data_IF_793378118878
#
_entry.id   IF_793378118878
#
_cell.length_a   1.000
_cell.length_b   1.000
_cell.length_c   1.000
_cell.angle_alpha   90.00
_cell.angle_beta   90.00
_cell.angle_gamma   90.00
#
_symmetry.space_group_name_H-M   'P 1'
#
loop_
_entity.id
_entity.type
_entity.pdbx_description
1 polymer ?
#
# COMPACT_ATOMS: atom_id res chain seq x y z
N UNK A 1 -15.22 1.13 -30.80
CA UNK A 1 -13.92 0.60 -30.68
C UNK A 1 -13.64 0.72 -29.14
N UNK A 2 -13.99 1.57 -28.60
CA UNK A 2 -13.36 2.05 -27.03
C UNK A 2 -13.85 1.12 -25.91
N UNK A 3 -15.35 0.14 -26.12
CA UNK A 3 -15.44 -0.79 -25.07
C UNK A 3 -14.31 -2.34 -25.04
N UNK A 4 -14.46 -2.55 -25.80
CA UNK A 4 -13.21 -3.41 -26.20
C UNK A 4 -11.64 -3.53 -25.57
N UNK A 5 -11.29 -2.20 -25.82
CA UNK A 5 -10.25 -1.79 -25.15
C UNK A 5 -9.92 -1.47 -23.52
N UNK A 6 -11.08 -0.99 -23.21
CA UNK A 6 -11.77 -0.57 -21.56
C UNK A 6 -11.76 -2.17 -21.32
N UNK A 7 -12.56 -2.88 -21.66
CA UNK A 7 -12.58 -4.46 -20.92
C UNK A 7 -11.38 -5.30 -21.28
N UNK A 8 -10.50 -5.15 -22.10
CA UNK A 8 -9.52 -5.57 -22.09
C UNK A 8 -8.13 -5.37 -21.00
N UNK A 9 -8.30 -3.80 -20.93
CA UNK A 9 -7.45 -3.64 -19.68
C UNK A 9 -7.69 -3.51 -18.43
N UNK A 10 -9.12 -3.65 -18.53
CA UNK A 10 -9.63 -4.14 -16.91
C UNK A 10 -9.60 -5.96 -16.82
N UNK A 11 -9.64 -6.42 -17.66
CA UNK A 11 -8.86 -8.06 -17.63
C UNK A 11 -7.49 -7.91 -17.09
N UNK A 12 -6.81 -7.15 -17.81
CA UNK A 12 -4.98 -7.18 -17.54
C UNK A 12 -4.70 -7.07 -16.41
N UNK A 13 -5.58 -5.63 -15.81
CA UNK A 13 -5.30 -5.21 -14.33
C UNK A 13 -5.88 -6.01 -13.75
N UNK A 14 -6.91 -6.91 -13.75
CA UNK A 14 -7.38 -8.04 -12.70
C UNK A 14 -6.30 -8.91 -12.67
N UNK A 15 -5.98 -9.47 -14.05
CA UNK A 15 -5.03 -10.40 -14.12
C UNK A 15 -3.52 -10.08 -13.19
N UNK A 16 -3.01 -9.12 -13.46
CA UNK A 16 -1.89 -8.80 -12.60
C UNK A 16 -1.97 -8.27 -11.12
N UNK A 17 -3.09 -8.08 -10.83
CA UNK A 17 -3.85 -7.80 -8.97
C UNK A 17 -3.82 -9.12 -8.91
N UNK A 18 -4.66 -9.83 -9.69
CA UNK A 18 -4.81 -11.76 -9.09
C UNK A 18 -3.28 -12.23 -8.73
N UNK A 19 -2.46 -12.11 -9.82
CA UNK A 19 -1.11 -12.79 -9.54
C UNK A 19 -0.16 -11.91 -8.64
N UNK A 20 -0.35 -10.92 -8.10
CA UNK A 20 0.33 -9.97 -7.53
C UNK A 20 -0.21 -10.20 -6.10
N UNK A 21 -1.51 -10.18 -6.02
CA UNK A 21 -2.60 -10.93 -4.91
C UNK A 21 -2.19 -11.91 -4.40
N UNK A 22 -2.11 -13.22 -5.03
CA UNK A 22 -1.59 -14.70 -5.06
C UNK A 22 -0.24 -14.98 -4.47
N UNK A 23 0.77 -14.27 -4.93
CA UNK A 23 2.56 -14.10 -4.92
C UNK A 23 2.66 -13.52 -3.18
N UNK A 24 1.91 -12.11 -3.02
CA UNK A 24 2.13 -11.87 -1.54
C UNK A 24 1.17 -12.74 -0.59
N UNK A 25 0.16 -13.05 -0.80
CA UNK A 25 -0.77 -14.21 0.07
C UNK A 25 0.30 -15.92 0.40
N UNK A 26 0.74 -15.80 -0.31
CA UNK A 26 1.96 -17.19 -0.53
C UNK A 26 3.28 -16.64 0.05
N UNK A 27 3.48 -15.70 -0.32
CA UNK A 27 4.45 -14.89 0.64
C UNK A 27 4.46 -14.91 1.73
N UNK A 28 3.16 -14.11 2.45
CA UNK A 28 2.76 -13.77 3.65
C UNK A 28 2.32 -15.07 4.88
N UNK A 29 1.29 -15.65 4.19
CA UNK A 29 0.72 -16.90 4.47
C UNK A 29 1.44 -18.10 4.84
N UNK A 30 1.64 -18.41 3.79
CA UNK A 30 2.37 -20.00 3.37
C UNK A 30 3.78 -20.42 3.93
N UNK A 31 5.03 -19.15 3.37
CA UNK A 31 6.19 -18.86 3.56
C UNK A 31 6.89 -19.24 4.91
N UNK A 32 5.97 -18.89 6.31
CA UNK A 32 6.26 -19.10 7.67
C UNK A 32 6.44 -20.09 7.98
N UNK A 33 5.21 -20.97 7.33
CA UNK A 33 5.73 -22.41 7.49
C UNK A 33 6.35 -23.27 6.88
N UNK A 34 6.85 -22.54 5.93
CA UNK A 34 8.21 -23.78 5.21
C UNK A 34 9.75 -23.34 6.03
N UNK A 35 10.39 -24.66 6.62
CA UNK A 35 11.62 -24.67 6.70
C UNK A 35 12.64 -23.28 6.58
N UNK A 36 13.33 -23.28 7.25
CA UNK A 36 14.56 -22.15 7.16
C UNK A 36 15.54 -22.52 5.95
N UNK A 37 15.41 -23.84 5.51
CA UNK A 37 16.59 -24.22 4.79
C UNK A 37 16.22 -24.77 3.60
N UNK A 38 14.86 -24.54 3.16
CA UNK A 38 14.29 -25.14 2.20
C UNK A 38 14.02 -24.31 0.87
N UNK A 39 14.95 -24.46 -0.58
CA UNK A 39 15.41 -23.88 -1.33
C UNK A 39 13.95 -23.06 -2.13
N UNK A 40 12.86 -23.21 -1.64
CA UNK A 40 11.72 -22.16 -2.08
C UNK A 40 11.69 -20.87 -1.74
N UNK A 41 12.82 -20.37 -0.58
CA UNK A 41 12.58 -19.18 0.10
C UNK A 41 13.50 -18.61 -0.34
N UNK A 42 14.28 -19.08 -1.49
CA UNK A 42 15.39 -17.75 -2.47
C UNK A 42 14.29 -17.23 -3.59
N UNK A 43 12.70 -17.86 -3.68
CA UNK A 43 11.90 -17.28 -4.63
C UNK A 43 11.17 -16.11 -4.04
N UNK A 44 11.14 -16.25 -2.98
CA UNK A 44 10.80 -14.82 -1.78
C UNK A 44 11.57 -14.11 -1.25
N UNK A 45 11.72 -12.52 -1.14
CA UNK A 45 12.20 -11.92 -0.30
C UNK A 45 12.22 -12.12 1.50
N UNK A 46 12.96 -11.68 2.04
CA UNK A 46 13.06 -12.41 3.82
C UNK A 46 12.14 -11.73 4.37
N UNK A 47 11.35 -12.32 5.21
CA UNK A 47 10.18 -12.31 6.16
C UNK A 47 9.65 -10.94 6.23
N UNK A 48 10.79 -10.41 7.04
CA UNK A 48 10.56 -8.55 7.81
C UNK A 48 10.44 -8.01 6.45
N UNK A 49 10.35 -7.71 5.52
CA UNK A 49 10.01 -7.20 3.89
C UNK A 49 8.22 -7.43 3.93
N UNK A 50 7.56 -8.76 4.39
CA UNK A 50 6.55 -8.80 4.30
C UNK A 50 5.34 -8.34 5.28
N UNK A 51 5.73 -7.92 6.47
CA UNK A 51 5.63 -7.39 7.56
C UNK A 51 5.84 -5.53 7.45
N UNK A 52 7.09 -5.19 6.89
CA UNK A 52 7.49 -3.95 6.63
C UNK A 52 6.45 -3.53 5.59
N UNK A 53 6.07 -3.94 4.96
CA UNK A 53 5.67 -3.01 3.52
C UNK A 53 4.45 -2.52 3.77
N UNK A 54 3.09 -3.79 4.27
CA UNK A 54 2.12 -2.75 5.18
C UNK A 54 1.81 -1.85 6.02
N UNK A 55 2.98 -2.14 7.10
CA UNK A 55 3.30 -0.95 8.14
C UNK A 55 3.80 0.30 7.67
N UNK A 56 4.65 0.25 6.03
CA UNK A 56 4.81 1.45 6.10
C UNK A 56 4.00 2.49 5.52
N UNK A 57 3.16 1.29 4.57
CA UNK A 57 2.12 2.18 3.99
C UNK A 57 1.24 3.10 5.04
N UNK A 58 0.87 1.96 5.93
CA UNK A 58 -0.18 2.63 7.33
C UNK A 58 1.01 3.99 7.64
N UNK A 59 1.89 3.54 7.80
CA UNK A 59 2.75 4.92 8.78
C UNK A 59 2.73 6.54 7.73
N UNK A 60 3.17 6.05 6.26
CA UNK A 60 2.50 7.31 5.65
C UNK A 60 1.69 7.57 5.40
N UNK A 61 0.15 6.64 5.02
CA UNK A 61 -1.10 7.15 5.27
C UNK A 61 -1.53 8.12 6.62
N UNK A 62 -1.18 7.57 7.91
CA UNK A 62 -1.19 8.67 9.23
C UNK A 62 -0.59 9.38 8.70
N UNK A 63 0.88 9.60 8.26
CA UNK A 63 1.46 11.11 8.37
C UNK A 63 0.92 11.54 7.46
N UNK A 64 0.35 11.25 6.36
CA UNK A 64 -0.48 12.73 5.28
C UNK A 64 -1.78 12.70 5.97
N UNK A 65 -2.86 11.77 6.28
CA UNK A 65 -3.88 12.65 7.58
C UNK A 65 -2.80 13.64 8.50
N UNK A 66 -2.23 13.06 9.24
CA UNK A 66 -2.36 14.18 10.22
C UNK A 66 -1.30 15.36 10.08
N UNK A 67 -0.37 15.37 8.99
CA UNK A 67 -0.16 16.60 8.24
C UNK A 67 -1.00 17.63 7.44
N UNK A 68 -2.09 16.76 7.04
CA UNK A 68 -3.13 17.58 6.08
C UNK A 68 -4.06 18.29 7.03
N UNK A 69 -4.47 17.40 8.58
CA UNK A 69 -5.00 18.16 9.52
C UNK A 69 -4.57 19.02 10.58
N UNK A 70 -2.63 18.97 10.46
CA UNK A 70 -2.22 20.13 10.88
C UNK A 70 -2.28 21.39 9.88
N UNK A 71 -2.47 21.06 8.68
CA UNK A 71 -1.86 22.22 7.46
C UNK A 71 -3.29 22.96 7.48
N UNK A 72 -4.23 22.08 7.89
CA UNK A 72 -5.35 23.25 7.40
C UNK A 72 -5.70 24.13 8.86
N UNK A 73 -5.98 23.69 10.29
CA UNK A 73 -5.61 24.52 11.56
C UNK A 73 -5.04 25.23 11.40
N UNK A 74 -3.35 25.10 10.84
CA UNK A 74 -2.91 26.55 10.91
C UNK A 74 -3.21 27.49 10.32
N UNK A 75 -4.06 27.07 8.50
CA UNK A 75 -4.56 27.78 8.03
C UNK A 75 -5.68 28.75 8.19
N UNK A 76 -6.71 27.79 9.26
CA UNK A 76 -7.60 28.31 9.77
C UNK A 76 -7.66 29.47 10.85
N UNK A 77 -6.26 29.02 11.80
CA UNK A 77 -5.79 29.72 13.08
C UNK A 77 -4.86 31.36 11.97
N UNK A 78 -4.66 30.92 11.15
CA UNK A 78 -3.84 32.77 10.78
C UNK A 78 -5.19 33.39 10.08
N UNK A 79 -6.10 32.48 9.31
CA UNK A 79 -7.53 33.08 8.86
C UNK A 79 -8.03 34.33 10.22
N UNK A 80 -8.69 33.53 11.70
CA UNK A 80 -8.95 34.23 12.15
C UNK A 80 -8.34 35.02 13.11
N UNK A 81 -7.03 34.89 13.26
CA UNK A 81 -6.23 36.32 13.35
C UNK A 81 -6.23 37.48 12.79
N UNK A 82 -5.93 36.92 11.41
CA UNK A 82 -6.15 38.22 10.61
C UNK A 82 -7.66 39.02 10.71
N UNK A 83 -9.01 38.48 11.72
CA UNK A 83 -10.04 39.16 11.11
C UNK A 83 -10.02 39.94 12.79
N UNK A 84 -9.04 40.06 13.84
CA UNK A 84 -9.36 40.38 14.96
C UNK A 84 -8.12 41.67 15.11
N UNK A 85 -7.85 42.47 14.02
CA UNK A 85 -6.73 43.35 14.38
C UNK A 85 -7.59 44.21 12.63
#
# INVERSE_FOLDING_TARGET
MSQINDKAVGAALLGIGSFVFAYYSVWTLVIPFVDKDHPARMLFPPQWYAIALPVFLLVVGVTAIFGFLSFVMLKSAKSAAKKST
#
